data_IF_518334455078
#
_entry.id   IF_518334455078
#
_cell.length_a   1.000
_cell.length_b   1.000
_cell.length_c   1.000
_cell.angle_alpha   90.00
_cell.angle_beta   90.00
_cell.angle_gamma   90.00
#
_symmetry.space_group_name_H-M   'P 1'
#
loop_
_entity.id
_entity.type
_entity.pdbx_description
1 polymer ?
#
# COMPACT_ATOMS: atom_id res chain seq x y z
N UNK A 1 -24.55 13.83 41.23
CA UNK A 1 -24.56 14.21 40.09
C UNK A 1 -25.65 12.81 39.67
N UNK A 2 -26.39 12.97 38.89
CA UNK A 2 -27.64 11.80 38.60
C UNK A 2 -27.44 11.07 37.58
N UNK A 3 -28.47 10.44 37.53
CA UNK A 3 -28.02 9.28 36.57
C UNK A 3 -28.46 9.55 34.68
N UNK A 4 -29.06 11.10 34.58
CA UNK A 4 -29.04 11.57 33.32
C UNK A 4 -28.12 12.34 33.18
N UNK A 5 -27.06 12.79 34.25
CA UNK A 5 -25.88 13.50 33.59
C UNK A 5 -25.11 12.38 33.15
N UNK A 6 -24.62 10.86 33.97
CA UNK A 6 -23.70 9.98 33.72
C UNK A 6 -24.73 9.49 32.05
N UNK A 7 -25.66 9.42 31.74
CA UNK A 7 -25.94 9.00 30.17
C UNK A 7 -25.50 10.17 29.25
N UNK A 8 -25.63 11.26 29.39
CA UNK A 8 -25.21 12.19 28.20
C UNK A 8 -23.78 12.17 28.53
N UNK A 9 -23.19 11.99 29.79
CA UNK A 9 -21.38 12.33 29.53
C UNK A 9 -20.95 10.49 28.45
N UNK A 10 -21.52 9.60 28.90
CA UNK A 10 -21.55 8.07 28.40
C UNK A 10 -21.54 8.50 26.37
N UNK A 11 -23.09 9.55 26.24
CA UNK A 11 -22.93 8.89 24.64
C UNK A 11 -22.22 10.19 24.28
N UNK A 12 -21.81 11.70 24.78
CA UNK A 12 -20.60 12.60 24.45
C UNK A 12 -19.47 11.39 24.25
N UNK A 13 -18.86 11.08 25.22
CA UNK A 13 -17.68 9.98 25.17
C UNK A 13 -18.05 9.05 24.13
N UNK A 14 -19.28 8.39 23.72
CA UNK A 14 -18.87 7.40 22.64
C UNK A 14 -19.01 8.41 21.41
N UNK A 15 -19.73 9.37 21.18
CA UNK A 15 -19.38 10.12 20.37
C UNK A 15 -18.04 10.49 19.44
N UNK A 16 -17.13 11.17 20.68
CA UNK A 16 -15.71 11.40 20.09
C UNK A 16 -15.05 10.25 20.04
N UNK A 17 -15.43 9.16 20.63
CA UNK A 17 -14.52 7.99 20.62
C UNK A 17 -15.06 7.43 19.21
N UNK A 18 -16.33 7.03 18.46
CA UNK A 18 -16.38 6.80 17.08
C UNK A 18 -16.01 7.76 16.26
N UNK A 19 -15.68 9.38 16.15
CA UNK A 19 -15.11 10.20 15.36
C UNK A 19 -13.26 9.71 15.51
N UNK A 20 -13.00 9.97 16.84
CA UNK A 20 -11.64 9.01 16.88
C UNK A 20 -11.34 8.11 15.64
N UNK A 21 -11.98 6.69 15.57
CA UNK A 21 -12.08 5.92 15.30
C UNK A 21 -12.20 6.05 13.60
N UNK A 22 -13.13 6.88 13.23
CA UNK A 22 -12.97 7.73 11.97
C UNK A 22 -11.87 8.39 11.39
N UNK A 23 -11.07 9.38 12.23
CA UNK A 23 -9.80 9.90 11.88
C UNK A 23 -8.48 8.57 11.89
N UNK A 24 -8.61 7.23 13.38
CA UNK A 24 -7.97 6.24 12.62
C UNK A 24 -7.30 5.54 11.52
N UNK A 25 -9.00 5.75 11.06
CA UNK A 25 -9.31 4.96 9.66
C UNK A 25 -8.44 6.26 8.95
N UNK A 26 -8.27 7.46 8.38
CA UNK A 26 -7.63 8.45 7.62
C UNK A 26 -6.66 8.42 7.49
N UNK A 27 -5.63 8.63 8.65
CA UNK A 27 -4.42 8.13 9.09
C UNK A 27 -3.88 6.89 8.31
N UNK A 28 -4.41 5.64 9.03
CA UNK A 28 -3.98 5.03 8.25
C UNK A 28 -4.21 4.58 6.66
N UNK A 29 -4.91 5.25 5.77
CA UNK A 29 -5.30 5.21 4.69
C UNK A 29 -4.00 6.17 4.06
N UNK A 30 -3.94 7.57 4.83
CA UNK A 30 -2.76 8.18 4.35
C UNK A 30 -1.13 7.28 4.77
N UNK A 31 -1.04 6.81 6.02
CA UNK A 31 0.14 5.85 6.06
C UNK A 31 0.29 4.68 4.50
N UNK A 32 -0.81 3.76 4.40
CA UNK A 32 -0.98 3.35 2.64
C UNK A 32 -0.08 3.54 2.02
N UNK A 33 -1.01 4.85 1.51
CA UNK A 33 -0.64 5.38 0.31
C UNK A 33 0.46 5.65 0.28
N UNK A 34 1.08 6.73 1.40
CA UNK A 34 2.56 6.92 1.42
C UNK A 34 3.29 5.60 1.12
N UNK A 35 3.03 4.73 2.04
CA UNK A 35 4.08 3.38 1.51
C UNK A 35 4.42 2.86 0.16
N UNK A 36 3.07 2.99 -0.69
CA UNK A 36 2.79 2.84 -2.09
C UNK A 36 4.30 4.06 -2.78
N UNK A 37 3.65 5.21 -2.82
CA UNK A 37 4.57 5.73 -3.14
C UNK A 37 5.92 5.89 -2.54
N UNK A 38 6.39 5.95 -1.34
CA UNK A 38 7.56 5.84 -1.22
C UNK A 38 8.11 4.22 -1.96
N UNK A 39 7.50 3.06 -1.78
CA UNK A 39 8.42 1.88 -2.12
C UNK A 39 8.30 2.00 -3.27
N UNK A 40 7.94 2.80 -4.08
CA UNK A 40 8.34 2.93 -5.41
C UNK A 40 9.10 3.68 -5.91
N UNK A 41 9.32 4.69 -5.06
CA UNK A 41 10.56 5.20 -5.62
C UNK A 41 12.01 4.98 -5.01
N UNK A 42 11.82 4.32 -3.88
CA UNK A 42 13.07 3.18 -3.50
C UNK A 42 13.25 1.87 -4.53
N UNK A 43 12.30 1.58 -4.39
CA UNK A 43 12.57 0.22 -5.70
C UNK A 43 13.03 0.79 -6.76
N UNK A 44 12.64 1.76 -7.48
CA UNK A 44 12.57 2.70 -8.80
C UNK A 44 14.05 2.52 -8.92
N UNK A 45 14.85 3.64 -7.84
CA UNK A 45 16.17 3.91 -7.43
C UNK A 45 17.04 2.85 -7.57
N UNK A 46 16.77 1.68 -6.77
CA UNK A 46 17.63 0.34 -6.35
C UNK A 46 17.31 -0.21 -7.78
N UNK A 47 17.23 -0.28 -8.61
CA UNK A 47 16.43 -1.77 -9.29
C UNK A 47 16.86 -1.24 -10.72
N UNK A 48 16.83 0.29 -11.14
CA UNK A 48 17.28 1.15 -12.03
C UNK A 48 19.17 1.03 -12.26
N UNK A 49 19.39 0.72 -11.35
CA UNK A 49 21.09 0.97 -11.25
C UNK A 49 21.60 2.08 -10.38
N UNK A 50 20.82 3.42 -9.85
CA UNK A 50 21.05 4.27 -9.30
C UNK A 50 21.87 4.06 -7.88
N UNK A 51 22.30 5.20 -7.92
CA UNK A 51 23.12 5.02 -6.33
C UNK A 51 21.63 5.15 -5.24
N UNK A 52 21.51 3.89 -4.33
CA UNK A 52 21.09 3.60 -2.98
C UNK A 52 20.54 4.90 -2.65
N UNK A 53 19.43 5.30 -1.97
CA UNK A 53 18.83 6.20 -1.79
C UNK A 53 19.56 6.88 -0.22
N UNK A 54 19.54 7.95 0.03
CA UNK A 54 20.50 8.69 1.43
C UNK A 54 19.42 8.23 2.35
N UNK A 55 17.97 7.80 2.13
CA UNK A 55 17.19 7.06 3.10
C UNK A 55 17.83 5.88 3.82
N UNK A 56 17.78 4.95 2.76
CA UNK A 56 18.23 3.79 2.97
C UNK A 56 19.68 3.17 3.47
N UNK A 57 20.57 4.31 3.43
CA UNK A 57 21.94 4.03 3.67
C UNK A 57 22.33 4.81 5.06
N UNK A 58 21.11 5.79 5.52
CA UNK A 58 21.26 6.45 6.83
C UNK A 58 19.91 6.13 7.70
N UNK A 59 19.05 5.33 7.64
CA UNK A 59 18.19 4.79 8.11
C UNK A 59 18.26 3.20 8.06
N UNK A 60 18.81 2.73 9.01
CA UNK A 60 19.07 0.85 8.76
C UNK A 60 17.37 -0.04 9.20
N UNK A 61 16.70 0.53 10.40
CA UNK A 61 15.42 0.24 9.96
C UNK A 61 14.50 0.33 8.85
N UNK A 62 14.67 1.32 8.36
CA UNK A 62 13.82 1.71 6.83
C UNK A 62 14.56 0.41 5.75
N UNK A 63 15.92 0.39 5.96
CA UNK A 63 16.70 -0.33 5.17
C UNK A 63 15.93 -1.91 5.45
N UNK A 64 15.83 -2.40 6.48
CA UNK A 64 15.53 -3.43 7.19
C UNK A 64 13.61 -3.91 6.29
N UNK A 65 13.22 -2.97 6.87
CA UNK A 65 11.93 -3.26 6.21
C UNK A 65 11.69 -3.20 4.51
N UNK A 66 12.59 -2.35 4.04
CA UNK A 66 12.67 -2.21 2.76
C UNK A 66 13.13 -3.72 1.94
N UNK A 67 14.12 -4.18 2.45
CA UNK A 67 14.67 -5.40 1.95
C UNK A 67 13.49 -6.56 2.09
N UNK A 68 12.74 -6.83 3.59
CA UNK A 68 12.35 -7.55 3.81
C UNK A 68 10.56 -7.77 2.85
N UNK A 69 10.16 -6.57 2.52
CA UNK A 69 9.39 -6.29 1.64
C UNK A 69 9.58 -6.61 0.27
N UNK A 70 10.69 -5.88 0.15
CA UNK A 70 11.42 -6.13 -1.85
C UNK A 70 11.32 -7.92 -1.66
N UNK A 71 11.88 -8.54 -1.04
CA UNK A 71 11.45 -10.07 -1.66
C UNK A 71 10.41 -10.60 -1.88
N UNK A 72 9.37 -10.13 -0.88
CA UNK A 72 8.28 -10.81 -0.77
C UNK A 72 7.16 -9.74 -1.88
N UNK A 73 7.36 -8.82 -2.54
CA UNK A 73 7.10 -8.11 -3.64
C UNK A 73 7.45 -8.85 -4.85
N UNK A 74 8.70 -8.69 -4.84
CA UNK A 74 9.58 -9.72 -6.65
C UNK A 74 9.39 -11.17 -6.34
N UNK A 75 8.81 -11.97 -5.05
CA UNK A 75 8.46 -12.91 -5.46
C UNK A 75 7.10 -13.31 -6.03
N UNK A 76 5.49 -12.19 -5.72
CA UNK A 76 4.54 -12.10 -6.74
C UNK A 76 4.90 -10.93 -7.66
N UNK A 77 5.61 -10.17 -7.92
CA UNK A 77 5.50 -9.89 -9.12
C UNK A 77 6.29 -10.86 -10.50
N UNK A 78 7.32 -11.87 -9.90
CA UNK A 78 7.48 -12.90 -10.85
C UNK A 78 6.39 -14.01 -10.78
N UNK A 79 5.34 -13.76 -10.09
CA UNK A 79 4.50 -15.11 -10.23
C UNK A 79 3.19 -14.39 -10.90
N UNK A 80 3.44 -13.03 -11.04
CA UNK A 80 2.42 -12.51 -11.62
C UNK A 80 2.65 -12.25 -13.48
N UNK A 81 4.03 -12.08 -13.33
CA UNK A 81 4.68 -11.95 -14.59
C UNK A 81 4.61 -13.27 -15.54
N UNK A 82 4.68 -14.26 -14.58
CA UNK A 82 4.59 -15.71 -15.05
C UNK A 82 2.78 -16.50 -15.72
N UNK A 83 1.96 -15.67 -15.14
CA UNK A 83 0.72 -15.78 -15.47
C UNK A 83 0.54 -14.98 -16.52
N UNK A 84 0.62 -13.86 -16.48
CA UNK A 84 0.34 -13.01 -17.87
C UNK A 84 0.76 -13.99 -19.18
N UNK A 85 2.25 -14.63 -18.94
CA UNK A 85 2.80 -15.20 -19.80
C UNK A 85 2.01 -16.13 -20.41
N UNK A 86 1.40 -16.71 -19.70
CA UNK A 86 0.38 -18.01 -19.88
C UNK A 86 -0.90 -17.37 -19.99
N UNK A 87 -1.22 -16.56 -19.84
CA UNK A 87 -2.73 -15.52 -20.53
C UNK A 87 -1.91 -15.54 -21.80
N UNK A 88 -0.98 -14.78 -22.32
CA UNK A 88 -0.68 -14.58 -23.58
C UNK A 88 -0.73 -16.24 -24.78
N UNK A 89 -0.13 -17.10 -23.88
CA UNK A 89 0.51 -18.47 -24.90
C UNK A 89 -1.70 -18.98 -24.72
N UNK A 90 -2.29 -18.88 -24.07
CA UNK A 90 -3.61 -19.23 -23.83
C UNK A 90 -4.86 -18.80 -24.90
N UNK A 91 -4.56 -17.34 -24.99
CA UNK A 91 -5.14 -16.15 -25.83
C UNK A 91 -4.60 -16.42 -27.86
N UNK A 92 -2.88 -16.81 -28.08
CA UNK A 92 -2.27 -17.40 -29.10
C UNK A 92 -3.25 -18.39 -29.36
N UNK A 93 -2.93 -19.75 -28.51
CA UNK A 93 -3.55 -21.15 -28.83
C UNK A 93 -5.28 -20.94 -29.13
N UNK A 94 -5.95 -19.50 -28.62
CA UNK A 94 -7.42 -19.48 -29.08
C UNK A 94 -7.29 -18.94 -31.09
N UNK A 95 -6.45 -18.05 -31.08
CA UNK A 95 -6.33 -17.40 -32.15
C UNK A 95 -5.99 -18.31 -33.35
N UNK A 96 -4.87 -19.52 -33.25
CA UNK A 96 -4.58 -20.06 -34.10
C UNK A 96 -5.16 -21.21 -34.43
N UNK A 97 -6.18 -21.60 -33.72
CA UNK A 97 -7.60 -22.93 -34.05
C UNK A 97 -7.60 -22.64 -35.81
N UNK A 98 -7.37 -23.76 -36.03
CA UNK A 98 -7.84 -24.35 -37.84
C UNK A 98 -9.88 -23.96 -37.18
N UNK A 99 -10.02 -23.80 -39.02
CA UNK A 99 -11.85 -23.63 -38.69
C UNK A 99 -12.55 -25.11 -38.83
N UNK A 100 -13.27 -25.18 -37.92
CA UNK A 100 -13.43 -26.97 -38.32
C UNK A 100 -14.38 -27.00 -39.57
N UNK A 101 -13.81 -28.09 -40.01
CA UNK A 101 -14.81 -29.03 -41.29
C UNK A 101 -16.26 -29.60 -41.34
N UNK A 102 -16.26 -30.39 -39.82
CA UNK A 102 -17.33 -31.40 -39.17
C UNK A 102 -18.38 -30.90 -38.47
N UNK A 103 -19.28 -31.25 -38.00
CA UNK A 103 -20.23 -30.94 -36.84
C UNK A 103 -19.87 -31.47 -35.76
N UNK A 104 -18.98 -32.73 -35.44
CA UNK A 104 -17.80 -32.96 -34.31
C UNK A 104 -16.88 -32.42 -34.32
N UNK A 105 -15.76 -31.68 -35.26
CA UNK A 105 -15.13 -30.93 -35.01
C UNK A 105 -15.59 -29.53 -34.07
N UNK A 106 -16.71 -29.14 -35.21
CA UNK A 106 -17.26 -27.65 -34.49
C UNK A 106 -17.54 -28.05 -32.63
N UNK A 107 -18.17 -29.05 -32.58
CA UNK A 107 -18.53 -29.40 -30.70
C UNK A 107 -16.99 -29.53 -30.34
N UNK A 108 -15.72 -30.24 -30.78
CA UNK A 108 -14.72 -30.30 -30.17
C UNK A 108 -14.13 -29.36 -30.29
N UNK A 109 -13.70 -28.01 -31.08
CA UNK A 109 -13.49 -26.86 -31.03
C UNK A 109 -14.06 -25.73 -29.96
N UNK A 110 -15.64 -26.15 -29.83
CA UNK A 110 -16.31 -25.41 -28.75
C UNK A 110 -15.71 -25.84 -27.43
N UNK A 111 -15.93 -27.01 -27.44
CA UNK A 111 -15.25 -27.20 -25.75
C UNK A 111 -13.99 -26.75 -25.54
N UNK A 112 -12.97 -27.23 -26.14
CA UNK A 112 -12.00 -26.24 -25.63
C UNK A 112 -12.09 -25.06 -25.74
N UNK A 113 -12.40 -24.14 -26.51
CA UNK A 113 -12.34 -22.79 -26.46
C UNK A 113 -13.29 -22.32 -25.48
N UNK A 114 -14.44 -22.82 -24.82
CA UNK A 114 -14.71 -22.57 -23.59
C UNK A 114 -13.52 -22.92 -22.28
N UNK A 115 -13.14 -23.83 -22.82
CA UNK A 115 -11.93 -24.61 -21.29
C UNK A 115 -10.89 -23.91 -21.67
N UNK A 116 -10.28 -23.18 -22.31
CA UNK A 116 -8.99 -21.91 -22.56
C UNK A 116 -9.84 -20.48 -22.73
N UNK A 117 -11.15 -20.33 -22.56
CA UNK A 117 -11.59 -19.21 -22.16
C UNK A 117 -11.77 -19.49 -20.84
N UNK A 118 -12.26 -20.30 -20.36
CA UNK A 118 -12.57 -20.46 -18.14
C UNK A 118 -10.96 -20.05 -17.69
N UNK A 119 -10.04 -20.97 -18.00
CA UNK A 119 -8.32 -21.02 -17.44
C UNK A 119 -8.10 -19.35 -17.92
N UNK A 120 -8.03 -18.87 -18.85
CA UNK A 120 -7.52 -17.86 -19.26
C UNK A 120 -8.59 -16.57 -18.11
N UNK A 121 -10.15 -16.55 -18.16
CA UNK A 121 -10.47 -15.73 -17.11
C UNK A 121 -9.99 -16.01 -15.53
N UNK A 122 -9.35 -17.42 -15.23
CA UNK A 122 -8.90 -17.94 -14.05
C UNK A 122 -7.25 -16.97 -13.61
N UNK A 123 -6.64 -16.94 -14.89
CA UNK A 123 -5.15 -16.48 -14.24
C UNK A 123 -5.53 -14.87 -14.96
N UNK A 124 -6.45 -14.66 -15.35
CA UNK A 124 -6.58 -13.14 -14.97
C UNK A 124 -6.86 -12.84 -14.01
N UNK A 125 -8.17 -13.48 -13.26
CA UNK A 125 -8.14 -13.34 -11.80
C UNK A 125 -7.59 -13.40 -11.16
N UNK A 126 -6.07 -14.53 -10.88
CA UNK A 126 -5.36 -14.58 -10.20
C UNK A 126 -4.37 -13.35 -10.42
N UNK A 127 -4.02 -12.39 -11.15
CA UNK A 127 -3.03 -11.69 -12.08
C UNK A 127 -3.68 -10.18 -11.24
N UNK A 128 -5.03 -10.35 -10.73
CA UNK A 128 -5.65 -9.37 -9.99
C UNK A 128 -5.24 -9.77 -8.77
N UNK A 129 -5.64 -10.48 -8.22
CA UNK A 129 -5.17 -10.86 -6.71
C UNK A 129 -4.14 -10.06 -6.19
N UNK A 130 -3.02 -11.47 -7.39
CA UNK A 130 -1.63 -10.51 -6.85
C UNK A 130 -1.21 -9.41 -7.09
N UNK A 131 -1.92 -8.38 -7.60
CA UNK A 131 -1.35 -6.79 -7.86
C UNK A 131 -2.43 -6.55 -6.64
N UNK A 132 -3.42 -6.73 -6.36
CA UNK A 132 -3.97 -6.56 -4.85
C UNK A 132 -2.96 -6.60 -3.91
N UNK A 133 -2.30 -8.04 -4.08
CA UNK A 133 -1.40 -8.26 -2.74
C UNK A 133 -0.18 -7.42 -2.76
N UNK A 134 0.52 -7.44 -3.73
CA UNK A 134 1.76 -6.51 -3.72
C UNK A 134 0.90 -5.05 -3.41
N UNK A 135 0.10 -4.50 -3.93
CA UNK A 135 0.06 -3.16 -3.58
C UNK A 135 -0.47 -3.48 -2.08
N UNK A 136 -1.16 -3.94 -1.40
CA UNK A 136 -1.32 -4.55 0.03
C UNK A 136 0.08 -4.42 1.12
N UNK A 137 1.30 -5.32 0.46
CA UNK A 137 2.71 -5.08 1.29
C UNK A 137 3.04 -4.06 0.65
N UNK A 138 2.96 -3.21 -0.16
CA UNK A 138 3.27 -1.57 -0.11
C UNK A 138 3.26 -0.86 0.87
N UNK A 139 1.35 -1.12 1.11
CA UNK A 139 0.43 -0.58 1.71
C UNK A 139 1.43 -1.06 3.45
N UNK A 140 1.43 -1.73 3.56
CA UNK A 140 1.86 -2.75 4.70
C UNK A 140 3.77 -1.67 5.39
N UNK A 141 3.96 -1.73 4.46
CA UNK A 141 5.44 -1.49 4.09
C UNK A 141 5.29 0.32 4.57
N UNK A 142 4.49 1.12 3.80
CA UNK A 142 4.31 2.66 4.33
C UNK A 142 3.60 2.61 6.24
N UNK A 143 2.64 1.35 6.69
CA UNK A 143 2.43 1.55 8.10
C UNK A 143 3.77 1.59 9.01
N UNK A 144 4.64 0.37 8.52
CA UNK A 144 5.51 0.04 9.39
C UNK A 144 6.91 1.11 9.36
N UNK A 145 7.00 1.44 8.81
CA UNK A 145 8.08 2.74 8.55
C UNK A 145 7.50 4.38 8.48
N UNK A 146 6.44 4.45 8.99
CA UNK A 146 5.65 5.88 9.13
C UNK A 146 6.04 6.71 10.06
N UNK A 147 6.14 6.29 10.86
CA UNK A 147 6.43 7.23 12.40
C UNK A 147 7.96 7.08 12.33
N UNK A 148 8.61 6.45 11.70
CA UNK A 148 10.31 6.23 11.66
C UNK A 148 10.54 7.53 10.57
N UNK A 149 9.99 7.57 9.92
CA UNK A 149 10.03 8.57 8.38
C UNK A 149 9.94 9.86 8.63
N UNK A 150 8.61 10.10 8.91
CA UNK A 150 7.45 10.79 8.84
C UNK A 150 7.20 11.68 10.41
N UNK A 151 7.22 10.74 11.48
CA UNK A 151 7.04 11.95 12.78
C UNK A 151 8.72 12.00 13.61
N UNK A 152 8.90 10.82 13.21
CA UNK A 152 10.80 11.08 13.46
C UNK A 152 11.72 11.95 12.75
N UNK A 153 11.08 12.76 11.40
CA UNK A 153 11.73 13.35 10.40
C UNK A 153 12.29 14.61 11.15
N UNK A 154 12.11 15.54 11.84
CA UNK A 154 12.54 16.92 12.90
C UNK A 154 13.02 16.44 14.32
N UNK A 155 14.18 15.33 14.71
CA UNK A 155 14.86 14.92 15.38
C UNK A 155 16.00 14.73 14.73
N UNK A 156 17.07 15.62 15.30
CA UNK A 156 18.42 15.96 14.83
C UNK A 156 19.01 14.88 14.20
N UNK A 157 18.62 13.81 13.99
CA UNK A 157 19.59 12.45 13.20
C UNK A 157 18.75 12.02 11.99
N UNK A 158 17.86 12.42 11.90
CA UNK A 158 16.52 12.29 10.51
C UNK A 158 16.76 13.29 9.95
N UNK A 159 17.74 14.26 9.73
CA UNK A 159 18.05 15.66 8.64
C UNK A 159 19.28 15.47 8.07
N UNK A 160 19.85 14.12 8.79
CA UNK A 160 21.18 13.98 8.05
C UNK A 160 20.95 13.13 6.38
N UNK A 161 20.11 12.61 5.97
CA UNK A 161 20.10 11.90 4.72
C UNK A 161 19.11 13.45 4.35
N UNK A 162 18.13 14.23 4.34
CA UNK A 162 17.96 14.86 3.93
C UNK A 162 18.75 16.34 3.12
N UNK A 163 19.91 16.77 4.04
CA UNK A 163 20.78 17.18 3.65
C UNK A 163 22.00 16.80 2.77
N UNK A 164 21.84 14.84 2.45
CA UNK A 164 22.36 14.33 1.46
C UNK A 164 21.44 14.43 -0.17
N UNK A 165 20.69 15.16 -0.35
CA UNK A 165 19.77 15.41 -1.43
C UNK A 165 20.32 16.04 -2.89
N UNK A 166 21.36 15.99 -3.13
CA UNK A 166 21.72 15.87 -4.75
C UNK A 166 20.88 15.15 -5.62
N UNK A 167 20.72 14.27 -5.45
CA UNK A 167 19.63 13.41 -6.29
C UNK A 167 18.03 13.47 -7.03
N UNK A 168 17.94 13.51 -8.01
CA UNK A 168 16.60 13.68 -8.34
C UNK A 168 15.43 12.78 -7.54
N UNK A 169 15.87 11.45 -7.54
CA UNK A 169 15.20 10.56 -6.12
C UNK A 169 14.89 10.73 -4.72
N UNK A 170 16.45 11.38 -4.28
CA UNK A 170 16.27 12.20 -3.01
C UNK A 170 14.97 13.20 -2.83
N UNK A 171 14.81 14.10 -3.57
CA UNK A 171 13.71 14.80 -3.78
C UNK A 171 12.54 14.64 -4.38
N UNK A 172 12.40 13.71 -5.07
CA UNK A 172 11.19 13.18 -4.94
C UNK A 172 10.73 12.56 -3.32
N UNK A 173 11.68 11.54 -2.80
CA UNK A 173 11.02 11.04 -2.01
C UNK A 173 10.79 11.94 -0.76
N UNK A 174 11.91 13.29 -0.42
CA UNK A 174 11.31 13.84 0.48
C UNK A 174 9.97 14.91 0.30
N UNK A 175 9.85 15.69 -0.45
CA UNK A 175 8.60 15.79 -1.22
C UNK A 175 7.26 14.63 -0.57
N UNK A 176 7.32 13.84 -1.20
CA UNK A 176 6.70 12.69 -0.63
C UNK A 176 6.51 12.51 1.09
N UNK A 177 7.43 12.74 1.52
CA UNK A 177 7.49 12.73 3.21
C UNK A 177 7.23 13.94 3.56
N UNK A 178 7.35 14.86 2.92
CA UNK A 178 6.80 16.50 3.51
C UNK A 178 5.36 16.27 3.46
N UNK A 179 4.40 16.16 1.70
CA UNK A 179 3.30 15.67 1.72
C UNK A 179 2.33 14.81 2.48
N UNK A 180 3.45 13.76 2.75
CA UNK A 180 2.68 12.62 3.64
C UNK A 180 2.71 13.35 5.12
N UNK A 181 3.61 14.13 5.70
CA UNK A 181 3.59 14.82 7.08
C UNK A 181 2.27 15.85 6.92
N UNK A 182 2.56 16.95 5.94
CA UNK A 182 1.06 18.04 6.01
C UNK A 182 -0.13 17.20 6.05
N UNK A 183 -0.29 15.84 4.92
CA UNK A 183 -1.90 15.33 5.00
C UNK A 183 -2.15 14.93 6.09
N UNK A 184 -1.21 14.32 6.73
CA UNK A 184 -1.35 13.56 8.13
C UNK A 184 -1.30 14.70 9.90
N UNK A 185 -0.91 15.72 9.77
CA UNK A 185 -0.93 16.50 10.63
C UNK A 185 -2.46 16.83 11.08
N UNK A 186 -3.39 17.27 10.35
CA UNK A 186 -4.74 17.75 10.79
C UNK A 186 -5.70 16.66 11.39
N UNK A 187 -5.62 15.36 10.73
CA UNK A 187 -6.18 14.48 11.61
C UNK A 187 -5.77 13.96 12.57
N UNK A 188 -4.08 13.71 13.09
CA UNK A 188 -3.96 13.48 14.07
C UNK A 188 -4.21 14.16 14.99
N UNK A 189 -3.82 16.32 15.04
CA UNK A 189 -4.32 17.16 15.81
C UNK A 189 -6.04 17.35 16.13
N UNK A 190 -6.74 16.98 15.73
CA UNK A 190 -8.06 16.38 15.42
C UNK A 190 -8.36 15.36 16.21
N UNK A 191 -7.60 14.11 16.27
CA UNK A 191 -7.32 12.77 16.96
C UNK A 191 -7.03 13.62 18.57
N UNK A 192 -6.02 14.11 18.93
CA UNK A 192 -5.43 14.62 20.01
C UNK A 192 -6.47 15.58 20.46
N UNK A 193 -6.99 16.32 20.26
CA UNK A 193 -7.74 17.31 20.68
C UNK A 193 -9.38 16.72 21.36
N UNK A 194 -9.97 15.58 20.63
CA UNK A 194 -11.30 14.68 20.94
C UNK A 194 -10.51 13.68 21.82
N UNK A 195 -9.04 13.11 22.04
CA UNK A 195 -8.32 12.31 23.26
C UNK A 195 -8.49 12.99 24.39
N UNK A 196 -8.65 14.53 24.29
CA UNK A 196 -8.17 15.93 25.50
C UNK A 196 -9.55 15.58 25.82
N UNK A 197 -10.96 16.12 25.25
CA UNK A 197 -12.07 16.25 25.40
C UNK A 197 -12.64 15.05 26.44
N UNK A 198 -12.00 13.60 25.74
CA UNK A 198 -12.63 12.55 26.68
C UNK A 198 -11.80 12.62 28.12
N UNK A 199 -10.64 12.57 28.20
CA UNK A 199 -10.09 12.87 29.05
C UNK A 199 -10.91 13.98 30.09
N UNK A 200 -11.36 14.99 29.52
CA UNK A 200 -11.61 16.02 30.44
C UNK A 200 -12.99 15.31 30.80
N UNK A 201 -14.00 14.45 30.03
CA UNK A 201 -15.54 14.31 30.43
C UNK A 201 -14.93 13.09 31.90
N UNK A 202 -13.82 12.88 31.62
CA UNK A 202 -13.50 11.51 32.23
C UNK A 202 -13.06 12.01 34.01
N UNK A 203 -12.57 13.28 34.02
CA UNK A 203 -12.38 14.20 35.27
C UNK A 203 -13.66 14.66 36.08
N UNK A 204 -14.60 15.37 35.31
CA UNK A 204 -16.07 15.61 35.58
C UNK A 204 -16.65 14.90 35.99
#
# INVERSE_FOLDING_TARGET
MGFLDSVKKSAAKTKKQSEIVLLDREIASIQRAFGVTLYDLLAGAVYSGHATPALLKKQPEVASAFDKFAKEIRTHEAEKEAKIKEIEICDVKKDTRLPATNAKEKLGNFSKYLGDTTQSTKLRADVVMLGRSIKQKKEAFGVDIFDQVVLSSDNTNTAGWRQAMTSAVNKQIASAIDKAKQNVSVPMSKKETKTREIALLDQE
#
